data_IF_384026728858
#
_entry.id   IF_384026728858
#
_cell.length_a   1.000
_cell.length_b   1.000
_cell.length_c   1.000
_cell.angle_alpha   90.00
_cell.angle_beta   90.00
_cell.angle_gamma   90.00
#
_symmetry.space_group_name_H-M   'P 1'
#
loop_
_entity.id
_entity.type
_entity.pdbx_description
1 polymer ?
#
# COMPACT_ATOMS: atom_id res chain seq x y z
N UNK A 1 6.53 -12.53 11.64
CA UNK A 1 6.74 -12.21 12.99
C UNK A 1 8.45 -11.42 13.24
N UNK A 2 8.20 -10.22 13.28
CA UNK A 2 9.42 -9.25 13.75
C UNK A 2 9.40 -8.78 15.04
N UNK A 3 10.92 -8.98 15.47
CA UNK A 3 10.94 -7.93 16.37
C UNK A 3 12.21 -7.06 16.23
N UNK A 4 11.69 -6.03 16.71
CA UNK A 4 12.73 -5.06 16.21
C UNK A 4 12.81 -4.13 17.40
N UNK A 5 14.33 -2.91 18.18
CA UNK A 5 14.43 -2.59 18.76
C UNK A 5 15.17 -1.12 18.30
N UNK A 6 14.21 -0.34 18.67
CA UNK A 6 14.56 1.50 18.53
C UNK A 6 15.52 2.03 19.72
N UNK A 7 16.88 2.39 19.47
CA UNK A 7 17.55 3.16 20.42
C UNK A 7 16.73 4.70 21.20
N UNK A 8 16.42 4.83 19.97
CA UNK A 8 15.93 6.26 20.00
C UNK A 8 14.41 6.36 20.80
N UNK A 9 13.61 5.20 21.68
CA UNK A 9 12.53 5.03 21.78
C UNK A 9 11.07 5.72 21.18
N UNK A 10 9.87 5.26 21.01
CA UNK A 10 8.95 5.38 20.30
C UNK A 10 8.33 6.71 20.88
N UNK A 11 9.14 7.68 21.77
CA UNK A 11 8.69 9.25 21.98
C UNK A 11 9.33 10.02 20.49
N UNK A 12 8.65 10.52 19.64
CA UNK A 12 8.82 11.23 18.51
C UNK A 12 9.53 12.86 18.85
N UNK A 13 9.18 12.89 20.13
CA UNK A 13 9.98 14.19 20.96
C UNK A 13 11.46 13.94 21.23
N UNK A 14 11.66 12.78 21.30
CA UNK A 14 13.62 12.53 21.65
C UNK A 14 14.33 13.02 19.94
N UNK A 15 13.63 13.56 18.95
CA UNK A 15 14.16 13.71 18.26
C UNK A 15 14.56 15.33 18.33
N UNK A 16 12.94 16.34 18.82
CA UNK A 16 13.01 17.48 18.93
C UNK A 16 13.82 18.02 20.02
N UNK A 17 13.36 16.78 21.25
CA UNK A 17 14.24 17.89 22.23
C UNK A 17 15.03 16.50 23.14
N UNK A 18 15.88 15.99 22.46
CA UNK A 18 16.98 14.91 22.94
C UNK A 18 17.16 15.40 24.05
N UNK A 19 17.90 16.33 25.09
CA UNK A 19 18.27 16.92 25.99
C UNK A 19 17.15 15.98 26.98
N UNK A 20 16.04 16.57 27.15
CA UNK A 20 14.63 16.01 27.85
C UNK A 20 14.85 14.38 28.15
N UNK A 21 14.21 13.89 26.60
CA UNK A 21 14.26 12.44 26.43
C UNK A 21 15.55 11.53 26.70
N UNK A 22 16.81 11.83 26.79
CA UNK A 22 18.03 11.42 26.94
C UNK A 22 17.99 9.96 27.71
N UNK A 23 17.07 9.83 29.00
CA UNK A 23 17.20 8.88 29.35
C UNK A 23 15.90 7.92 29.40
N UNK A 24 15.25 8.30 28.40
CA UNK A 24 14.15 7.03 28.28
C UNK A 24 14.58 5.96 27.66
N UNK A 25 14.15 5.14 27.88
CA UNK A 25 14.86 3.41 27.99
C UNK A 25 14.51 3.02 26.18
N UNK A 26 14.91 2.53 25.42
CA UNK A 26 14.80 2.12 24.50
C UNK A 26 13.88 0.72 24.65
N UNK A 27 12.65 0.85 23.47
CA UNK A 27 12.23 -0.22 23.52
C UNK A 27 11.93 -1.53 22.49
N UNK A 28 11.88 -2.75 22.78
CA UNK A 28 11.83 -3.44 22.59
C UNK A 28 10.09 -3.97 21.73
N UNK A 29 9.82 -4.22 20.42
CA UNK A 29 8.57 -4.78 19.99
C UNK A 29 8.79 -5.81 19.42
N UNK A 30 7.56 -6.98 19.95
CA UNK A 30 7.02 -8.19 18.72
C UNK A 30 5.75 -7.50 17.85
N UNK A 31 5.90 -7.85 16.86
CA UNK A 31 4.86 -7.73 15.81
C UNK A 31 4.79 -8.93 14.79
N UNK A 32 3.54 -8.74 14.00
CA UNK A 32 3.02 -9.35 13.23
C UNK A 32 2.71 -8.06 11.93
N UNK A 33 4.09 -7.97 11.13
CA UNK A 33 3.96 -7.06 10.60
C UNK A 33 2.60 -7.07 9.06
N UNK A 34 2.72 -8.31 8.92
CA UNK A 34 2.18 -8.49 7.46
C UNK A 34 1.43 -9.99 7.71
N UNK A 35 -0.11 -10.22 7.99
CA UNK A 35 -0.71 -11.65 7.71
C UNK A 35 -1.62 -11.46 6.42
N UNK A 36 -0.97 -12.09 5.04
CA UNK A 36 -2.32 -12.15 3.90
C UNK A 36 -2.95 -13.59 3.81
N UNK A 37 -4.40 -13.29 3.31
CA UNK A 37 -5.08 -14.59 2.84
C UNK A 37 -5.11 -14.35 1.82
N UNK A 38 -4.84 -15.16 0.73
CA UNK A 38 -5.51 -15.20 -0.88
C UNK A 38 -6.75 -16.10 -0.85
N UNK A 39 -7.40 -15.65 -1.67
CA UNK A 39 -8.46 -16.23 -1.96
C UNK A 39 -8.79 -16.53 -3.64
N UNK A 40 -8.21 -17.34 -3.94
CA UNK A 40 -8.58 -17.46 -5.85
C UNK A 40 -9.56 -18.59 -6.41
N UNK A 41 -10.10 -17.99 -7.24
CA UNK A 41 -10.94 -18.92 -8.13
C UNK A 41 -11.00 -19.00 -9.31
N UNK A 42 -10.84 -20.01 -10.16
CA UNK A 42 -10.74 -20.57 -11.58
C UNK A 42 -12.11 -20.99 -11.92
N UNK A 43 -12.81 -20.39 -12.64
CA UNK A 43 -14.11 -20.44 -13.37
C UNK A 43 -14.31 -21.34 -14.72
N UNK A 44 -12.83 -21.27 -15.48
CA UNK A 44 -13.05 -22.06 -16.78
C UNK A 44 -13.02 -21.34 -17.52
N UNK A 45 -12.44 -21.40 -18.69
CA UNK A 45 -12.47 -20.69 -20.06
C UNK A 45 -11.88 -19.27 -20.00
N UNK A 46 -10.95 -19.14 -18.87
CA UNK A 46 -9.74 -17.88 -18.71
C UNK A 46 -10.78 -16.97 -17.95
N UNK A 47 -11.44 -17.75 -17.22
CA UNK A 47 -12.27 -16.44 -16.04
C UNK A 47 -11.81 -16.59 -14.75
N UNK A 48 -10.95 -16.02 -14.21
CA UNK A 48 -10.49 -16.00 -12.72
C UNK A 48 -11.08 -14.93 -11.49
N UNK A 49 -11.17 -15.72 -10.48
CA UNK A 49 -10.94 -14.00 -9.54
C UNK A 49 -10.12 -14.68 -8.46
N UNK A 50 -9.73 -13.39 -8.36
CA UNK A 50 -8.40 -13.40 -6.88
C UNK A 50 -8.93 -12.13 -5.83
N UNK A 51 -8.64 -12.32 -4.83
CA UNK A 51 -9.15 -11.58 -3.40
C UNK A 51 -7.83 -11.93 -2.49
N UNK A 52 -7.45 -10.62 -2.09
CA UNK A 52 -6.62 -10.58 -0.80
C UNK A 52 -7.21 -9.65 0.13
N UNK A 53 -6.64 -10.05 1.54
CA UNK A 53 -7.16 -9.36 2.91
C UNK A 53 -5.75 -9.57 3.23
N UNK A 54 -5.34 -7.90 3.47
CA UNK A 54 -4.44 -7.99 4.68
C UNK A 54 -4.64 -7.88 5.85
N UNK A 55 -4.04 -8.41 6.92
CA UNK A 55 -3.80 -8.16 8.47
C UNK A 55 -2.69 -7.55 8.95
N UNK A 56 -2.66 -5.92 9.13
CA UNK A 56 -1.31 -5.25 9.56
C UNK A 56 -1.76 -5.37 11.13
N UNK A 57 -0.59 -5.59 11.49
CA UNK A 57 0.42 -5.23 13.42
C UNK A 57 -1.04 -6.30 14.15
N UNK A 58 -1.58 -7.69 13.52
CA UNK A 58 -2.20 -8.40 14.39
C UNK A 58 -4.03 -8.39 14.24
N UNK A 59 -4.47 -6.93 13.12
CA UNK A 59 -5.75 -6.97 12.77
C UNK A 59 -6.26 -5.94 13.39
N UNK A 60 -7.78 -5.47 13.56
CA UNK A 60 -8.17 -4.62 14.04
C UNK A 60 -7.96 -4.52 16.25
N UNK A 61 -7.54 -3.32 15.98
CA UNK A 61 -7.85 -2.85 17.38
C UNK A 61 -7.74 -1.79 17.69
N UNK A 62 -8.72 -0.91 18.22
CA UNK A 62 -9.31 0.22 18.64
C UNK A 62 -8.82 0.45 20.21
N UNK A 63 -8.48 1.55 20.63
CA UNK A 63 -8.03 2.35 22.02
C UNK A 63 -8.36 3.38 21.95
N UNK A 64 -9.34 3.64 22.68
CA UNK A 64 -9.31 4.90 23.37
C UNK A 64 -8.20 5.78 24.31
N UNK A 65 -7.30 6.31 23.24
CA UNK A 65 -6.54 7.32 24.77
C UNK A 65 -6.83 8.04 25.00
N UNK A 66 -6.70 9.04 26.35
CA UNK A 66 -7.50 10.14 26.84
C UNK A 66 -6.09 10.79 27.20
N UNK A 67 -5.43 11.57 26.25
CA UNK A 67 -4.23 12.79 26.38
C UNK A 67 -4.99 14.13 27.28
N UNK A 68 -3.99 14.61 28.14
CA UNK A 68 -4.12 15.68 28.98
C UNK A 68 -3.24 16.56 28.11
N UNK A 69 -3.58 17.38 27.24
CA UNK A 69 -2.85 18.60 27.00
C UNK A 69 -2.37 19.39 27.67
N UNK A 70 -1.20 20.07 27.19
CA UNK A 70 -0.88 21.24 28.02
C UNK A 70 -1.35 22.52 27.87
N UNK A 71 -2.72 22.77 27.12
CA UNK A 71 -4.08 23.74 26.91
C UNK A 71 -5.20 23.55 28.46
N UNK A 72 -4.69 22.60 29.10
CA UNK A 72 -5.61 22.13 29.99
C UNK A 72 -6.70 21.41 29.65
N UNK A 73 -7.22 20.84 28.53
CA UNK A 73 -8.55 20.13 28.52
C UNK A 73 -7.69 18.82 28.09
N UNK A 74 -8.76 17.61 28.30
CA UNK A 74 -8.67 16.13 27.97
C UNK A 74 -9.06 16.26 26.18
N UNK A 75 -7.90 15.43 25.82
CA UNK A 75 -8.17 15.25 24.25
C UNK A 75 -8.59 13.70 24.13
N UNK A 76 -9.42 13.50 23.18
CA UNK A 76 -9.86 12.22 23.24
C UNK A 76 -9.26 11.52 21.71
N UNK A 77 -8.16 11.10 21.74
CA UNK A 77 -8.01 9.91 20.87
C UNK A 77 -8.32 8.40 20.20
N UNK A 78 -8.35 7.77 18.87
CA UNK A 78 -8.58 6.78 18.59
C UNK A 78 -7.51 6.13 18.60
N UNK A 79 -6.50 5.48 18.60
CA UNK A 79 -5.39 4.93 18.46
C UNK A 79 -6.16 3.79 17.59
N UNK A 80 -5.54 3.35 16.72
CA UNK A 80 -5.73 2.11 15.31
C UNK A 80 -4.37 1.13 15.75
N UNK A 81 -4.73 0.16 16.39
CA UNK A 81 -3.39 -0.62 16.64
C UNK A 81 -2.99 -1.79 15.69
N UNK A 82 -4.31 -1.72 14.26
CA UNK A 82 -3.93 -2.78 13.02
C UNK A 82 -4.86 -1.93 12.30
N UNK A 83 -4.65 -2.94 11.16
CA UNK A 83 -5.47 -2.90 10.30
C UNK A 83 -5.89 -4.24 9.72
N UNK A 84 -7.43 -4.28 9.18
CA UNK A 84 -8.03 -5.21 7.89
C UNK A 84 -8.55 -4.65 6.74
N UNK A 85 -7.65 -4.56 5.61
CA UNK A 85 -7.54 -4.26 4.72
C UNK A 85 -8.43 -5.33 3.30
N UNK A 86 -8.83 -4.92 2.72
CA UNK A 86 -9.12 -5.67 1.15
C UNK A 86 -8.33 -5.18 0.17
N UNK A 87 -6.93 -5.94 0.06
CA UNK A 87 -5.90 -4.78 -0.77
C UNK A 87 -6.93 -5.08 -2.65
N UNK A 88 -6.78 -6.17 -2.54
CA UNK A 88 -7.43 -6.64 -4.27
C UNK A 88 -8.95 -7.48 -3.93
N UNK A 89 -9.51 -7.52 -4.50
CA UNK A 89 -10.93 -8.42 -5.12
C UNK A 89 -11.67 -8.04 -6.34
N UNK A 90 -11.08 -8.92 -7.29
CA UNK A 90 -10.87 -8.82 -9.05
C UNK A 90 -11.75 -9.78 -9.40
N UNK A 91 -12.23 -9.49 -10.97
CA UNK A 91 -12.51 -11.01 -11.65
C UNK A 91 -12.00 -10.40 -12.92
N UNK A 92 -10.98 -11.27 -13.73
CA UNK A 92 -10.30 -11.00 -14.70
C UNK A 92 -10.20 -12.31 -15.75
N UNK A 93 -10.34 -11.68 -16.90
CA UNK A 93 -10.58 -12.68 -18.32
C UNK A 93 -9.19 -12.89 -18.94
N UNK A 94 -9.17 -13.82 -19.23
CA UNK A 94 -7.64 -14.22 -19.83
C UNK A 94 -8.19 -14.58 -21.31
N UNK A 95 -7.47 -13.58 -22.32
CA UNK A 95 -7.82 -13.78 -24.24
C UNK A 95 -6.87 -14.71 -24.39
N UNK A 96 -5.32 -14.34 -23.72
CA UNK A 96 -3.97 -15.15 -24.12
C UNK A 96 -3.25 -14.65 -23.49
N UNK A 97 -1.94 -15.10 -23.96
CA UNK A 97 -0.41 -14.10 -23.65
C UNK A 97 -0.65 -12.48 -23.31
N UNK A 98 -0.81 -12.48 -24.80
CA UNK A 98 -0.86 -10.60 -24.96
C UNK A 98 -1.79 -9.93 -23.90
N UNK A 99 -3.39 -10.60 -24.18
CA UNK A 99 -4.15 -9.36 -23.74
C UNK A 99 -4.73 -10.21 -22.48
N UNK A 100 -5.02 -9.53 -21.80
CA UNK A 100 -6.15 -9.74 -20.79
C UNK A 100 -7.00 -8.42 -20.01
N UNK A 101 -8.08 -8.55 -19.64
CA UNK A 101 -8.86 -7.58 -18.86
C UNK A 101 -8.76 -8.48 -17.19
N UNK A 102 -8.62 -7.27 -16.76
CA UNK A 102 -9.18 -7.52 -15.13
C UNK A 102 -9.70 -6.47 -14.79
N UNK A 103 -11.19 -6.33 -13.86
CA UNK A 103 -11.90 -5.42 -13.15
C UNK A 103 -12.29 -5.48 -11.98
N UNK A 104 -12.14 -4.55 -11.26
CA UNK A 104 -12.67 -4.96 -9.84
C UNK A 104 -11.34 -3.54 -8.54
N UNK A 105 -11.35 -4.16 -7.58
CA UNK A 105 -10.55 -3.83 -6.39
C UNK A 105 -8.88 -3.87 -7.02
N UNK A 106 -8.22 -3.01 -7.41
CA UNK A 106 -6.75 -4.16 -7.56
C UNK A 106 -5.80 -2.84 -7.67
N UNK A 107 -4.80 -3.52 -7.79
CA UNK A 107 -3.03 -2.69 -7.06
C UNK A 107 -3.06 -1.78 -8.51
N UNK A 108 -2.57 -0.55 -7.91
CA UNK A 108 -2.25 0.44 -9.18
C UNK A 108 -0.53 -0.05 -9.12
N UNK A 109 0.25 0.00 -10.54
CA UNK A 109 1.21 -0.93 -10.53
C UNK A 109 2.35 0.20 -10.81
N UNK A 110 2.10 1.19 -9.38
CA UNK A 110 3.26 2.84 -10.12
C UNK A 110 4.07 2.67 -8.60
N UNK A 111 5.53 2.55 -9.44
CA UNK A 111 6.61 2.44 -8.05
C UNK A 111 6.86 1.26 -8.32
N UNK A 112 7.85 0.49 -7.27
CA UNK A 112 8.66 -0.39 -7.22
C UNK A 112 7.50 -1.10 -6.02
N UNK A 113 7.38 -0.88 -4.92
CA UNK A 113 6.80 -1.26 -3.51
C UNK A 113 5.15 -2.00 -4.29
N UNK A 114 4.40 -0.96 -5.33
CA UNK A 114 3.14 -1.26 -5.85
C UNK A 114 3.58 -2.08 -6.32
N UNK A 115 3.85 -2.26 -7.46
CA UNK A 115 4.06 -3.36 -8.53
C UNK A 115 4.17 -4.74 -7.54
N UNK A 116 5.12 -4.78 -6.66
CA UNK A 116 5.66 -5.77 -5.88
C UNK A 116 5.39 -5.89 -4.56
N UNK A 117 4.28 -5.32 -4.03
CA UNK A 117 3.70 -5.30 -2.61
C UNK A 117 3.80 -5.85 -1.88
N UNK A 118 3.79 -7.29 -2.32
CA UNK A 118 3.90 -8.60 -1.48
C UNK A 118 5.53 -8.44 -0.45
N UNK A 119 5.23 -8.73 0.89
CA UNK A 119 6.02 -8.45 1.84
C UNK A 119 7.50 -9.49 1.55
N UNK A 120 7.27 -10.87 0.77
CA UNK A 120 8.51 -11.34 0.58
C UNK A 120 9.01 -10.78 -0.37
N UNK A 121 8.74 -9.97 -1.33
CA UNK A 121 9.65 -8.78 -2.22
C UNK A 121 10.66 -7.68 -1.52
N UNK A 122 10.63 -7.31 0.14
CA UNK A 122 10.99 -6.49 0.35
C UNK A 122 12.28 -6.71 1.21
N UNK A 123 12.86 -5.78 0.46
CA UNK A 123 14.42 -5.78 1.63
C UNK A 123 13.87 -5.96 3.15
N UNK A 124 13.48 -5.13 3.89
CA UNK A 124 13.22 -5.73 5.52
C UNK A 124 12.13 -6.36 5.39
N UNK A 125 11.93 -6.39 6.96
CA UNK A 125 10.16 -6.68 7.38
C UNK A 125 9.18 -5.61 6.83
N UNK A 126 9.58 -4.60 6.77
CA UNK A 126 8.82 -3.41 6.59
C UNK A 126 8.86 -2.88 5.27
N UNK A 127 7.93 -1.99 4.53
CA UNK A 127 8.16 -1.68 3.30
C UNK A 127 9.23 -0.48 3.28
N UNK A 128 9.82 -0.48 1.74
CA UNK A 128 10.82 0.80 2.26
C UNK A 128 10.53 2.23 1.96
N UNK A 129 10.71 2.65 3.66
CA UNK A 129 10.18 4.12 3.97
C UNK A 129 10.09 5.24 3.08
N UNK A 130 10.76 5.66 1.77
CA UNK A 130 11.06 6.45 1.09
C UNK A 130 9.91 6.50 -0.04
N UNK A 131 9.88 5.56 -0.65
CA UNK A 131 8.67 4.85 -1.67
C UNK A 131 7.41 5.40 -0.53
N UNK A 132 7.07 4.89 0.44
CA UNK A 132 5.96 4.39 1.19
C UNK A 132 5.54 6.12 2.01
N UNK A 133 6.66 6.76 1.65
CA UNK A 133 6.18 8.52 1.86
C UNK A 133 6.10 9.28 1.16
N UNK A 134 6.19 9.44 -0.03
CA UNK A 134 5.59 9.61 -1.11
C UNK A 134 4.16 9.06 -2.18
N UNK A 135 4.35 7.98 -2.36
CA UNK A 135 3.31 7.27 -2.92
C UNK A 135 2.28 6.55 -1.81
N UNK A 136 0.78 6.71 -2.69
CA UNK A 136 0.24 5.88 -1.92
C UNK A 136 1.02 3.88 -1.88
N UNK A 137 0.52 3.09 -0.44
CA UNK A 137 0.83 2.01 -0.32
C UNK A 137 0.49 1.42 0.81
N UNK A 138 -0.16 0.30 0.57
CA UNK A 138 -0.11 -0.52 -0.98
C UNK A 138 -1.30 0.58 -1.86
N UNK A 139 -1.02 1.26 -3.08
CA UNK A 139 -1.81 1.65 -3.61
C UNK A 139 -2.85 1.31 -4.24
N UNK A 140 -3.92 0.81 -3.52
CA UNK A 140 -5.05 0.06 -4.24
C UNK A 140 -6.38 0.74 -5.06
N UNK A 141 -7.03 0.43 -5.76
CA UNK A 141 -8.27 1.51 -6.34
C UNK A 141 -9.57 0.63 -7.45
N UNK A 142 -10.18 0.60 -7.17
CA UNK A 142 -11.43 0.59 -7.74
C UNK A 142 -11.64 -0.02 -9.50
N UNK A 143 -11.17 -0.15 -10.65
CA UNK A 143 -10.59 0.27 -12.36
C UNK A 143 -10.91 -1.03 -12.78
N UNK A 144 -10.29 -0.77 -14.17
CA UNK A 144 -10.04 -1.71 -14.98
C UNK A 144 -8.43 -1.68 -15.49
N UNK A 145 -7.95 -2.78 -15.52
CA UNK A 145 -6.46 -3.30 -15.87
C UNK A 145 -6.51 -3.99 -17.13
N UNK A 146 -5.95 -3.63 -18.68
CA UNK A 146 -5.83 -4.45 -19.38
C UNK A 146 -3.90 -4.59 -19.91
N UNK A 147 -3.34 -5.81 -19.20
CA UNK A 147 -2.48 -6.56 -19.27
C UNK A 147 -2.17 -7.62 -19.96
N UNK A 148 -0.60 -7.49 -20.65
CA UNK A 148 -0.35 -8.68 -21.41
C UNK A 148 1.04 -8.97 -21.54
N UNK A 149 1.87 -9.83 -22.12
CA UNK A 149 3.07 -9.97 -21.88
C UNK A 149 3.25 -9.84 -23.38
N UNK A 150 4.37 -9.62 -24.07
CA UNK A 150 4.95 -9.26 -25.82
C UNK A 150 6.11 -9.75 -25.20
N UNK A 151 6.78 -10.90 -25.98
CA UNK A 151 8.11 -11.79 -26.01
C UNK A 151 8.47 -11.10 -24.20
N UNK A 152 9.46 -10.62 -24.14
CA UNK A 152 10.12 -10.30 -23.10
C UNK A 152 9.21 -9.00 -22.40
N UNK A 153 8.67 -8.45 -22.60
CA UNK A 153 7.93 -7.11 -22.05
C UNK A 153 6.59 -7.69 -21.37
N UNK A 154 6.17 -7.21 -20.31
CA UNK A 154 5.34 -6.94 -19.67
C UNK A 154 4.48 -5.56 -19.65
N UNK A 155 3.39 -5.81 -20.21
CA UNK A 155 2.61 -3.54 -19.86
C UNK A 155 1.35 -4.18 -19.02
N UNK A 156 0.93 -3.20 -18.70
CA UNK A 156 -0.07 -2.94 -18.29
C UNK A 156 -0.86 -1.31 -17.82
N UNK A 157 -2.29 -1.07 -18.41
CA UNK A 157 -2.49 0.15 -18.55
C UNK A 157 -3.80 0.01 -17.93
N UNK A 158 -4.19 0.82 -16.85
CA UNK A 158 -5.60 0.51 -15.93
C UNK A 158 -6.41 2.53 -16.27
N UNK A 159 -7.43 2.16 -16.03
CA UNK A 159 -8.47 2.79 -15.56
C UNK A 159 -8.87 2.89 -14.35
N UNK A 160 -8.48 4.47 -13.74
CA UNK A 160 -9.15 4.20 -12.29
C UNK A 160 -9.59 5.56 -12.31
N UNK A 161 -10.43 5.78 -10.98
CA UNK A 161 -10.78 7.50 -10.24
C UNK A 161 -9.12 8.24 -9.85
N UNK A 162 -9.29 9.30 -10.19
CA UNK A 162 -8.23 10.42 -10.10
C UNK A 162 -7.87 10.76 -8.77
N UNK A 163 -6.43 10.92 -8.45
CA UNK A 163 -6.51 11.23 -7.25
C UNK A 163 -6.90 12.32 -6.48
N UNK A 164 -7.00 12.76 -5.28
CA UNK A 164 -7.67 14.08 -4.79
C UNK A 164 -6.32 14.35 -4.63
N UNK A 165 -6.36 15.87 -5.43
CA UNK A 165 -5.35 16.81 -5.26
C UNK A 165 -5.19 17.73 -3.90
N UNK A 166 -6.55 17.45 -3.48
CA UNK A 166 -6.29 18.48 -1.86
C UNK A 166 -5.95 17.64 -0.76
N UNK A 167 -5.92 16.56 -1.09
CA UNK A 167 -5.22 15.91 -0.02
C UNK A 167 -3.24 15.89 0.03
N UNK A 168 -2.98 16.44 -1.55
CA UNK A 168 -1.71 16.44 -1.47
C UNK A 168 -0.46 17.18 -0.68
N UNK A 169 -0.14 16.98 -0.24
CA UNK A 169 0.87 17.56 0.54
C UNK A 169 2.67 17.94 0.12
N UNK A 170 3.42 19.12 0.84
CA UNK A 170 4.66 19.12 0.94
C UNK A 170 5.56 17.88 1.55
N UNK A 171 5.03 17.52 2.64
CA UNK A 171 5.74 16.08 3.13
C UNK A 171 5.84 14.70 2.79
N UNK A 172 4.60 14.68 2.19
CA UNK A 172 3.54 13.34 1.99
C UNK A 172 3.61 13.11 0.26
N UNK A 173 3.92 14.17 -0.51
CA UNK A 173 3.38 14.34 -2.09
C UNK A 173 1.93 13.96 -1.98
N UNK A 174 2.01 12.89 -3.05
CA UNK A 174 0.55 12.09 -3.42
C UNK A 174 0.50 11.07 -2.23
N UNK A 175 1.07 10.88 -1.08
CA UNK A 175 0.34 9.83 -0.72
C UNK A 175 -1.03 9.93 -0.16
N UNK A 176 -1.48 10.40 0.18
CA UNK A 176 -2.95 10.82 0.60
C UNK A 176 -4.04 10.78 -0.42
N UNK A 177 -3.14 11.20 -1.48
CA UNK A 177 -4.38 11.15 -2.63
C UNK A 177 -5.41 9.99 -3.14
N UNK A 178 -4.94 9.24 -2.38
CA UNK A 178 -5.46 7.62 -3.15
C UNK A 178 -6.67 7.82 -2.06
N UNK A 179 -7.36 8.16 -1.51
CA UNK A 179 -8.26 8.69 -0.39
C UNK A 179 -7.40 7.03 0.91
N UNK A 180 -8.60 7.07 1.48
CA UNK A 180 -8.29 5.43 3.12
C UNK A 180 -9.36 4.75 2.28
N UNK A 181 -9.01 3.35 2.43
CA UNK A 181 -9.89 1.99 2.09
C UNK A 181 -11.37 2.49 2.47
N UNK A 182 -11.57 3.43 3.50
CA UNK A 182 -12.79 3.28 3.81
C UNK A 182 -13.89 4.37 3.06
N UNK A 183 -13.13 5.01 2.07
CA UNK A 183 -13.54 6.42 1.73
C UNK A 183 -14.22 5.97 0.43
N UNK A 184 -15.24 5.91 -0.49
CA UNK A 184 -15.97 5.83 -1.73
C UNK A 184 -14.88 6.86 -2.58
N UNK A 185 -14.24 6.45 -3.45
CA UNK A 185 -13.46 7.30 -4.23
C UNK A 185 -14.36 8.00 -4.75
N UNK A 186 -14.51 9.13 -5.35
CA UNK A 186 -15.27 10.03 -6.25
C UNK A 186 -14.98 10.15 -7.76
N UNK A 187 -15.39 9.04 -8.45
CA UNK A 187 -15.11 9.12 -9.94
C UNK A 187 -15.77 9.78 -11.10
N UNK A 188 -15.71 11.39 -10.57
CA UNK A 188 -16.05 12.16 -11.43
C UNK A 188 -14.86 12.47 -12.40
N UNK A 189 -13.70 12.08 -11.78
CA UNK A 189 -12.16 12.22 -12.90
C UNK A 189 -11.96 10.81 -12.98
N UNK A 190 -11.23 10.65 -13.89
CA UNK A 190 -10.44 9.65 -14.14
C UNK A 190 -9.04 9.61 -14.67
N UNK A 191 -7.76 8.98 -13.98
CA UNK A 191 -6.37 8.49 -14.36
C UNK A 191 -6.68 7.44 -15.41
N UNK A 192 -5.18 7.60 -15.63
CA UNK A 192 -4.53 6.48 -16.79
C UNK A 192 -3.18 6.04 -16.16
N UNK A 193 -3.26 4.75 -15.55
CA UNK A 193 -1.78 4.37 -15.02
C UNK A 193 -1.50 3.10 -15.92
N UNK A 194 -0.30 3.85 -16.26
CA UNK A 194 0.95 2.17 -17.12
C UNK A 194 2.09 2.42 -16.37
N UNK A 195 2.34 0.34 -16.45
CA UNK A 195 3.32 0.11 -16.33
C UNK A 195 3.76 -0.30 -17.43
N UNK A 196 5.60 -0.83 -17.83
CA UNK A 196 6.03 -1.37 -18.84
C UNK A 196 7.01 -1.89 -18.31
N UNK A 197 7.53 -3.28 -18.28
CA UNK A 197 8.49 -4.18 -17.61
C UNK A 197 8.96 -4.86 -18.57
N UNK A 198 10.60 -4.76 -18.14
CA UNK A 198 11.31 -5.14 -19.38
C UNK A 198 12.10 -6.78 -18.55
N UNK A 199 12.43 -7.85 -19.51
CA UNK A 199 12.65 -9.21 -18.81
C UNK A 199 13.62 -9.49 -19.54
N UNK A 200 14.25 -9.09 -20.49
CA UNK A 200 15.32 -9.79 -21.77
C UNK A 200 16.68 -9.87 -20.96
N UNK A 201 16.87 -9.70 -19.95
CA UNK A 201 17.93 -9.99 -19.22
C UNK A 201 18.29 -10.62 -17.76
N UNK A 202 18.39 -12.12 -18.23
CA UNK A 202 18.00 -13.26 -17.13
C UNK A 202 18.49 -12.21 -15.36
N UNK A 203 17.70 -12.36 -14.51
CA UNK A 203 18.17 -11.69 -13.10
C UNK A 203 17.69 -10.37 -13.27
N UNK A 204 17.56 -9.60 -14.33
CA UNK A 204 17.37 -7.75 -14.57
C UNK A 204 15.96 -7.60 -14.55
N UNK A 205 14.94 -7.06 -13.96
CA UNK A 205 14.30 -6.06 -14.60
C UNK A 205 14.24 -4.65 -14.61
N UNK A 206 13.97 -4.42 -15.65
CA UNK A 206 13.22 -2.77 -15.70
C UNK A 206 12.54 -2.23 -16.27
N UNK A 207 11.86 -1.45 -15.18
CA UNK A 207 10.44 -1.19 -14.82
C UNK A 207 10.32 0.41 -15.29
N UNK A 208 9.13 0.86 -15.79
CA UNK A 208 8.58 2.36 -16.04
C UNK A 208 7.25 2.13 -15.77
N UNK A 209 6.56 3.90 -14.78
CA UNK A 209 5.59 3.28 -14.60
C UNK A 209 5.29 5.35 -14.90
N UNK A 210 3.83 5.70 -15.26
CA UNK A 210 3.60 6.83 -15.78
C UNK A 210 2.18 6.96 -15.03
N UNK A 211 1.40 8.08 -14.31
CA UNK A 211 0.38 8.67 -14.07
C UNK A 211 0.05 9.30 -14.90
N UNK A 212 -1.11 9.29 -15.33
CA UNK A 212 -2.45 10.51 -15.78
C UNK A 212 -3.63 10.91 -15.48
#
# INVERSE_FOLDING_TARGET
AAYTREFFSDNVYRYSNAGKYKNDPSHGRFDIPHAVVYLNYDFGKGWTMGSEIEFEHTGTGVSFEKEYEESGEWEQEVEKGGEVELEQFWIQKRFGRWLNLRMGHIVVPFGLTNAYHEPLHYFTVYRPEGEATILPCTWHQTGVSLWGLLGSWRYELQLLPGLDAMSFSRDKWIQKGAGSAMEFAVANKYAIALRVDNYSIPGLRIGLSAYY
#
